data_IF_502748445391
#
_entry.id   IF_502748445391
#
_cell.length_a   1.000
_cell.length_b   1.000
_cell.length_c   1.000
_cell.angle_alpha   90.00
_cell.angle_beta   90.00
_cell.angle_gamma   90.00
#
_symmetry.space_group_name_H-M   'P 1'
#
loop_
_entity.id
_entity.type
_entity.pdbx_description
1 polymer ?
#
# COMPACT_ATOMS: atom_id res chain seq x y z
N UNK A 1 20.37 -3.28 -0.40
CA UNK A 1 19.19 -3.31 0.54
C UNK A 1 18.23 -1.89 0.27
N UNK A 2 17.14 -2.69 -0.05
CA UNK A 2 16.28 -1.56 -0.29
C UNK A 2 15.05 -1.26 0.70
N UNK A 3 14.79 0.35 1.02
CA UNK A 3 14.04 0.59 2.29
C UNK A 3 13.12 1.28 1.32
N UNK A 4 11.40 0.39 1.73
CA UNK A 4 9.99 1.22 1.01
C UNK A 4 9.22 1.24 1.93
N UNK A 5 8.23 2.00 2.28
CA UNK A 5 6.92 2.03 2.92
C UNK A 5 5.45 1.99 2.03
N UNK A 6 4.81 1.17 2.59
CA UNK A 6 4.01 0.69 1.82
C UNK A 6 2.53 0.93 2.83
N UNK A 7 1.21 1.42 2.12
CA UNK A 7 0.12 1.79 2.77
C UNK A 7 -0.62 2.03 2.10
N UNK A 8 -2.26 1.86 2.77
CA UNK A 8 -3.45 1.85 2.38
C UNK A 8 -4.34 2.45 3.40
N UNK A 9 -5.17 3.97 2.45
CA UNK A 9 -6.07 4.76 3.15
C UNK A 9 -7.42 3.69 2.00
N UNK A 10 -8.59 3.70 3.09
CA UNK A 10 -10.01 4.21 2.64
C UNK A 10 -10.42 5.23 3.48
N UNK A 11 -11.69 6.14 2.54
CA UNK A 11 -12.30 6.86 3.01
C UNK A 11 -14.25 6.47 3.12
N UNK A 12 -13.89 5.64 4.35
CA UNK A 12 -14.76 4.48 4.53
C UNK A 12 -14.30 3.15 4.35
N UNK A 13 -15.31 2.18 5.06
CA UNK A 13 -14.83 0.61 4.90
C UNK A 13 -15.81 -0.10 4.71
N UNK A 14 -16.47 -0.67 3.20
CA UNK A 14 -15.63 -0.17 2.53
C UNK A 14 -16.07 1.33 1.82
N UNK A 15 -15.21 2.17 0.98
CA UNK A 15 -15.38 3.48 0.41
C UNK A 15 -14.58 3.67 -0.73
N UNK A 16 -13.97 5.02 -1.05
CA UNK A 16 -12.73 5.35 -1.93
C UNK A 16 -11.55 5.04 -1.31
N UNK A 17 -11.09 4.70 -1.74
CA UNK A 17 -9.76 4.09 -1.52
C UNK A 17 -8.27 3.58 -2.06
N UNK A 18 -7.15 4.18 -1.55
CA UNK A 18 -5.89 4.48 -2.14
C UNK A 18 -5.22 3.78 -1.25
N UNK A 19 -3.81 2.80 -2.40
CA UNK A 19 -2.96 2.02 -1.55
C UNK A 19 -1.25 3.18 -2.26
N UNK A 20 -0.71 3.23 -1.97
CA UNK A 20 0.82 3.97 -2.38
C UNK A 20 2.06 3.03 -1.33
N UNK A 21 3.02 2.83 -2.36
CA UNK A 21 4.29 2.60 -2.09
C UNK A 21 5.62 3.72 -2.63
N UNK A 22 6.67 3.74 -1.02
CA UNK A 22 7.30 5.10 -1.48
C UNK A 22 8.74 4.58 -0.82
N UNK A 23 9.76 4.80 -1.97
CA UNK A 23 11.10 4.70 -1.28
C UNK A 23 11.91 6.09 -1.07
N UNK A 24 11.66 6.95 -2.10
CA UNK A 24 11.75 8.73 -2.38
C UNK A 24 10.80 9.52 -2.91
N UNK A 25 10.93 10.66 -2.76
CA UNK A 25 10.16 11.55 -4.16
C UNK A 25 10.39 11.64 -4.92
N UNK A 26 11.09 10.73 -5.88
CA UNK A 26 11.75 10.48 -6.91
C UNK A 26 11.38 9.07 -7.58
N UNK A 27 11.10 8.13 -6.16
CA UNK A 27 10.41 6.72 -6.67
C UNK A 27 9.61 6.15 -5.57
N UNK A 28 8.19 6.11 -5.62
CA UNK A 28 7.07 6.00 -5.23
C UNK A 28 5.94 6.06 -6.44
N UNK A 29 4.94 4.90 -5.90
CA UNK A 29 3.24 5.08 -7.10
C UNK A 29 2.48 4.73 -6.33
N UNK A 30 1.57 4.96 -6.20
CA UNK A 30 0.00 5.17 -5.92
C UNK A 30 -0.98 4.81 -6.85
N UNK A 31 -2.43 4.43 -6.46
CA UNK A 31 -3.49 3.93 -7.21
C UNK A 31 -4.52 3.54 -6.73
N UNK A 32 -5.92 3.10 -6.93
CA UNK A 32 -6.71 3.26 -5.90
C UNK A 32 -8.25 2.34 -6.67
N UNK A 33 -9.42 2.79 -5.68
CA UNK A 33 -10.39 2.14 -6.20
C UNK A 33 -11.26 3.34 -5.87
N UNK A 34 -12.95 3.74 -6.88
CA UNK A 34 -13.87 4.30 -5.84
C UNK A 34 -14.51 3.79 -4.74
N UNK A 35 -14.18 2.49 -4.64
CA UNK A 35 -14.94 1.57 -3.64
C UNK A 35 -13.93 0.38 -3.41
N UNK A 36 -13.44 0.41 -2.25
CA UNK A 36 -12.88 -1.25 -1.85
C UNK A 36 -12.60 -0.58 -0.42
N UNK A 37 -11.81 -1.57 0.33
CA UNK A 37 -11.65 -1.74 1.96
C UNK A 37 -10.13 -0.92 2.34
N UNK A 38 -10.20 -0.83 3.70
CA UNK A 38 -8.53 -0.71 4.11
C UNK A 38 -7.29 -1.77 3.45
N UNK A 39 -7.83 -3.02 4.34
CA UNK A 39 -6.88 -3.95 3.98
C UNK A 39 -6.68 -4.50 2.70
N UNK A 40 -7.90 -3.92 1.85
CA UNK A 40 -7.47 -4.34 -0.07
C UNK A 40 -6.99 -3.64 -0.39
N UNK A 41 -6.60 -2.06 0.07
CA UNK A 41 -5.40 -0.78 -0.02
C UNK A 41 -4.33 -1.28 0.33
N UNK A 42 -4.12 -1.84 1.89
CA UNK A 42 -2.84 -1.89 2.33
C UNK A 42 -2.63 -3.54 1.98
N UNK A 43 -2.74 -4.15 1.39
CA UNK A 43 -2.36 -5.54 0.42
C UNK A 43 -1.72 -5.24 -0.67
N UNK A 44 -2.55 -4.31 -1.33
CA UNK A 44 -2.08 -3.67 -2.82
C UNK A 44 -1.38 -2.95 -2.68
N UNK A 45 -0.73 -2.11 -1.61
CA UNK A 45 0.41 -1.65 -1.66
C UNK A 45 1.44 -2.55 -1.90
N UNK A 46 1.46 -3.37 -0.74
CA UNK A 46 2.72 -4.62 -0.96
C UNK A 46 2.49 -5.05 -2.42
N UNK A 47 1.82 -5.56 -2.81
CA UNK A 47 1.56 -6.21 -3.79
C UNK A 47 2.37 -5.06 -5.30
N UNK A 48 2.00 -4.03 -5.13
CA UNK A 48 2.47 -3.20 -6.25
C UNK A 48 4.23 -2.85 -6.11
N UNK A 49 4.57 -2.89 -4.63
CA UNK A 49 5.97 -2.69 -4.37
C UNK A 49 6.94 -4.00 -4.93
N UNK A 50 6.01 -4.67 -4.45
CA UNK A 50 7.12 -6.43 -4.96
C UNK A 50 7.11 -6.82 -6.63
N UNK A 51 6.03 -5.98 -7.39
CA UNK A 51 5.88 -6.28 -8.37
C UNK A 51 6.59 -4.91 -8.92
N UNK A 52 6.67 -3.93 -8.87
CA UNK A 52 7.62 -2.63 -9.18
C UNK A 52 9.22 -2.84 -8.50
N UNK A 53 9.88 -3.80 -8.54
CA UNK A 53 10.87 -4.61 -7.87
C UNK A 53 10.89 -5.88 -8.35
N UNK A 54 10.49 -6.44 -9.51
CA UNK A 54 10.55 -7.75 -9.59
C UNK A 54 11.39 -8.35 -9.96
N UNK A 55 12.23 -7.01 -10.91
CA UNK A 55 13.64 -7.02 -11.65
C UNK A 55 14.74 -7.07 -11.07
N UNK A 56 14.52 -7.00 -9.51
CA UNK A 56 16.12 -6.32 -8.76
C UNK A 56 15.85 -8.02 -7.65
N UNK A 57 16.90 -8.30 -7.37
CA UNK A 57 17.92 -8.73 -6.60
C UNK A 57 17.86 -8.87 -5.01
N UNK A 58 17.99 -7.97 -5.11
CA UNK A 58 18.09 -6.73 -3.30
C UNK A 58 17.31 -7.60 -2.41
N UNK A 59 17.79 -7.29 -0.95
CA UNK A 59 16.55 -7.63 -0.73
C UNK A 59 15.57 -6.27 -0.02
N UNK A 60 14.70 -6.43 0.56
CA UNK A 60 13.46 -5.35 0.27
C UNK A 60 12.77 -5.52 1.95
N UNK A 61 13.51 -4.14 2.33
CA UNK A 61 13.07 -3.79 3.58
C UNK A 61 11.69 -2.88 3.54
N UNK A 62 10.79 -3.43 4.20
CA UNK A 62 9.00 -2.77 3.65
C UNK A 62 8.55 -2.66 4.90
N UNK A 63 8.60 -1.10 5.26
CA UNK A 63 7.77 -0.63 6.57
C UNK A 63 6.39 -0.05 6.45
N UNK A 64 5.22 -1.11 7.17
CA UNK A 64 4.11 -0.93 7.05
C UNK A 64 3.33 -0.92 8.04
N UNK A 65 2.39 -0.53 9.02
CA UNK A 65 1.82 0.02 9.86
C UNK A 65 0.72 -1.04 9.77
N UNK A 66 0.33 -1.85 8.74
CA UNK A 66 -0.81 -2.97 8.57
C UNK A 66 -0.29 -4.40 9.50
N UNK A 67 -0.33 -4.61 10.89
CA UNK A 67 -0.63 -5.56 11.32
C UNK A 67 -1.34 -6.94 10.56
N UNK A 68 -2.21 -6.53 9.86
CA UNK A 68 -3.08 -7.48 9.00
C UNK A 68 -1.94 -8.04 7.61
N UNK A 69 -1.68 -7.45 7.11
CA UNK A 69 -0.62 -7.73 5.65
C UNK A 69 0.50 -8.34 6.63
N UNK A 70 1.19 -8.01 7.70
CA UNK A 70 2.38 -8.02 7.99
C UNK A 70 2.30 -10.22 8.09
N UNK A 71 0.99 -9.73 9.34
CA UNK A 71 0.58 -10.97 10.15
C UNK A 71 0.19 -12.16 8.49
N UNK A 72 -0.58 -11.96 8.02
CA UNK A 72 -0.91 -12.59 6.93
C UNK A 72 0.39 -12.84 5.52
N UNK A 73 1.29 -12.60 5.51
CA UNK A 73 2.80 -12.51 4.58
C UNK A 73 3.05 -13.67 5.87
N UNK A 74 3.80 -12.95 7.27
CA UNK A 74 4.62 -13.85 7.78
C UNK A 74 4.25 -14.83 8.74
N UNK A 75 2.79 -14.99 9.10
CA UNK A 75 2.19 -16.38 9.75
C UNK A 75 1.04 -16.65 9.33
N UNK A 76 0.41 -16.53 8.49
CA UNK A 76 -0.97 -17.06 8.29
C UNK A 76 -0.90 -17.80 6.73
N UNK A 77 -0.36 -17.06 5.68
CA UNK A 77 -0.24 -17.46 4.29
C UNK A 77 0.32 -18.79 4.22
N UNK A 78 1.42 -19.30 4.40
CA UNK A 78 1.44 -21.05 4.79
C UNK A 78 0.97 -22.00 5.19
N UNK A 79 0.22 -21.33 6.13
CA UNK A 79 -1.50 -22.20 6.91
C UNK A 79 -2.31 -22.03 6.02
N UNK A 80 -2.60 -21.06 5.28
CA UNK A 80 -3.76 -21.22 4.56
C UNK A 80 -3.29 -21.80 2.78
N UNK A 81 -2.40 -21.37 2.31
CA UNK A 81 -1.96 -22.35 1.52
C UNK A 81 -2.44 -24.12 1.88
N UNK A 82 -1.44 -24.63 2.64
CA UNK A 82 -1.78 -26.35 3.17
C UNK A 82 -3.41 -26.10 3.51
N UNK A 83 -4.38 -25.48 3.84
CA UNK A 83 -5.66 -25.85 3.71
C UNK A 83 -6.65 -25.29 2.09
N UNK A 84 -5.73 -25.06 1.28
CA UNK A 84 -6.81 -24.76 0.01
C UNK A 84 -6.78 -23.36 0.14
N UNK A 85 -6.71 -22.13 0.80
CA UNK A 85 -7.04 -20.85 1.06
C UNK A 85 -8.36 -20.78 1.76
N UNK A 86 -8.53 -21.59 2.37
CA UNK A 86 -9.58 -21.98 3.67
C UNK A 86 -9.14 -21.72 4.92
N UNK A 87 -10.70 -21.18 6.13
CA UNK A 87 -10.62 -20.48 7.24
C UNK A 87 -10.92 -22.42 7.62
N UNK A 88 -10.82 -22.59 9.02
CA UNK A 88 -11.11 -23.74 9.61
C UNK A 88 -12.45 -23.71 9.59
N UNK A 89 -13.34 -22.64 9.47
CA UNK A 89 -15.07 -22.91 9.25
C UNK A 89 -15.43 -23.23 7.74
N UNK A 90 -14.36 -23.84 6.75
CA UNK A 90 -14.39 -23.80 5.68
C UNK A 90 -14.59 -23.30 4.73
N UNK A 91 -14.87 -21.69 4.89
CA UNK A 91 -15.44 -20.37 4.07
C UNK A 91 -13.91 -20.25 3.77
N UNK A 92 -13.27 -19.37 2.84
CA UNK A 92 -12.82 -18.81 2.38
C UNK A 92 -12.25 -17.84 2.62
N UNK A 93 -10.67 -17.87 2.74
CA UNK A 93 -9.73 -16.58 3.66
C UNK A 93 -10.25 -15.95 2.91
N UNK A 94 -10.45 -14.26 4.08
CA UNK A 94 -10.79 -13.12 3.11
C UNK A 94 -9.68 -12.15 2.43
N UNK A 95 -9.70 -11.77 1.15
CA UNK A 95 -8.95 -11.34 0.34
C UNK A 95 -7.76 -12.71 -0.51
N UNK A 96 -8.40 -13.79 -0.91
CA UNK A 96 -7.72 -14.59 -1.12
C UNK A 96 -6.99 -14.57 -2.52
N UNK A 97 -7.49 -13.85 -3.25
CA UNK A 97 -7.44 -13.48 -4.59
C UNK A 97 -5.99 -12.50 -4.67
N UNK A 98 -6.21 -11.41 -3.64
CA UNK A 98 -4.70 -10.44 -3.44
C UNK A 98 -3.60 -11.25 -2.45
N UNK A 99 -4.20 -11.84 -1.82
CA UNK A 99 -2.96 -12.97 -1.11
C UNK A 99 -2.80 -13.84 -2.02
N UNK A 100 -3.46 -14.68 -2.94
CA UNK A 100 -2.91 -15.62 -3.77
C UNK A 100 -1.92 -14.86 -5.00
N UNK A 101 -1.94 -13.55 -5.13
CA UNK A 101 -1.22 -12.54 -6.11
C UNK A 101 0.21 -12.51 -5.41
N UNK A 102 0.05 -11.85 -4.00
CA UNK A 102 0.48 -11.07 -3.18
C UNK A 102 2.00 -12.53 -2.92
N UNK A 103 1.23 -13.68 -2.71
CA UNK A 103 1.88 -14.85 -2.70
C UNK A 103 2.91 -15.45 -3.95
N UNK A 104 2.69 -15.58 -4.59
CA UNK A 104 3.34 -14.94 -5.99
C UNK A 104 4.12 -14.39 -6.84
N UNK A 105 3.90 -13.26 -5.92
CA UNK A 105 5.36 -11.95 -5.99
C UNK A 105 6.58 -12.11 -5.37
N UNK A 106 6.41 -12.50 -3.60
CA UNK A 106 6.80 -12.67 -2.76
C UNK A 106 8.05 -14.32 -3.20
N UNK A 107 7.61 -14.85 -3.96
CA UNK A 107 8.03 -16.36 -4.30
C UNK A 107 9.84 -16.06 -4.86
N UNK A 108 10.47 -16.62 -4.35
CA UNK A 108 12.07 -16.53 -4.48
C UNK A 108 13.01 -15.29 -4.28
N UNK A 109 12.02 -14.35 -3.31
CA UNK A 109 12.45 -13.00 -3.07
C UNK A 109 12.88 -12.80 -1.53
N UNK A 110 13.77 -11.80 -1.78
CA UNK A 110 14.25 -11.69 0.07
C UNK A 110 13.53 -10.49 0.55
N UNK A 111 13.23 -10.68 1.49
CA UNK A 111 12.03 -9.75 2.54
C UNK A 111 12.32 -9.54 3.82
N UNK A 112 12.09 -8.78 4.57
CA UNK A 112 11.52 -8.62 6.29
C UNK A 112 11.00 -7.34 6.15
N UNK A 113 10.03 -7.76 6.96
CA UNK A 113 8.71 -6.48 7.21
C UNK A 113 8.89 -5.89 8.71
N UNK A 114 9.28 -4.55 8.76
CA UNK A 114 9.06 -3.84 10.26
C UNK A 114 7.65 -3.55 10.03
N UNK A 115 7.30 -3.71 11.51
CA UNK A 115 5.86 -2.89 11.84
C UNK A 115 6.11 -1.44 12.39
N UNK A 116 5.45 -0.22 11.63
CA UNK A 116 5.64 0.51 12.37
C UNK A 116 4.55 1.19 12.68
N UNK A 117 4.76 2.08 13.90
CA UNK A 117 3.51 2.50 14.54
C UNK A 117 3.01 3.72 13.49
N UNK A 118 1.19 3.44 13.28
CA UNK A 118 1.06 4.16 12.19
C UNK A 118 0.57 6.16 13.21
N UNK A 119 0.68 6.93 12.45
CA UNK A 119 0.39 8.42 12.48
C UNK A 119 1.28 9.71 13.20
N UNK A 120 2.62 9.12 13.61
CA UNK A 120 3.92 10.07 13.80
C UNK A 120 5.01 9.48 13.48
N UNK A 121 6.44 9.75 13.37
CA UNK A 121 7.64 8.99 13.60
C UNK A 121 8.31 8.45 12.69
N UNK A 122 8.09 8.38 10.88
CA UNK A 122 8.12 7.36 10.29
C UNK A 122 8.25 8.26 9.28
N UNK A 123 8.96 8.69 8.25
CA UNK A 123 8.98 9.98 7.28
C UNK A 123 8.43 8.67 6.12
N UNK A 124 9.25 8.14 5.85
CA UNK A 124 8.85 6.82 4.49
C UNK A 124 7.22 6.26 4.65
N UNK A 125 6.68 6.19 5.56
CA UNK A 125 5.33 5.85 6.57
C UNK A 125 4.45 7.12 5.89
N UNK A 126 4.69 7.98 6.36
CA UNK A 126 3.63 9.11 6.54
C UNK A 126 3.73 9.53 5.09
N UNK A 127 4.73 9.36 4.76
CA UNK A 127 4.70 9.96 2.74
C UNK A 127 4.09 9.05 1.89
N UNK A 128 3.69 7.15 2.70
CA UNK A 128 3.27 7.24 1.63
C UNK A 128 1.65 7.16 2.19
N UNK A 129 1.30 7.05 3.31
CA UNK A 129 -0.15 6.89 3.91
C UNK A 129 -0.92 8.42 3.26
N UNK A 130 0.36 9.43 3.46
CA UNK A 130 -0.53 11.04 2.60
C UNK A 130 -0.57 10.66 1.02
N UNK A 131 0.15 9.61 0.48
CA UNK A 131 -0.04 9.51 -1.01
C UNK A 131 -1.23 8.81 -1.31
N UNK A 132 -1.35 7.52 -0.46
CA UNK A 132 -2.77 6.52 -0.35
C UNK A 132 -3.77 7.63 -0.40
N UNK A 133 -3.55 7.66 0.56
CA UNK A 133 -5.11 9.00 1.43
C UNK A 133 -5.05 10.29 0.12
N UNK A 134 -4.39 10.56 -0.80
CA UNK A 134 -4.75 11.56 -1.79
C UNK A 134 -5.28 11.26 -2.72
N UNK A 135 -5.09 9.73 -2.96
CA UNK A 135 -5.96 8.87 -4.05
C UNK A 135 -6.92 8.92 -3.46
N UNK A 136 -7.51 8.24 -2.46
CA UNK A 136 -8.74 7.93 -1.97
C UNK A 136 -9.35 9.62 -1.87
N UNK A 137 -9.02 10.71 -1.26
CA UNK A 137 -9.91 11.91 -1.91
C UNK A 137 -10.31 12.25 -2.69
N UNK A 138 -8.77 11.98 -4.49
CA UNK A 138 -9.37 12.13 -5.65
C UNK A 138 -10.29 11.52 -6.00
N UNK A 139 -11.01 9.85 -5.49
CA UNK A 139 -11.87 9.35 -5.98
C UNK A 139 -12.60 9.60 -5.53
N UNK A 140 -12.96 10.17 -4.10
CA UNK A 140 -14.05 11.29 -3.44
C UNK A 140 -14.55 11.78 -4.12
N UNK A 141 -13.85 13.06 -5.35
CA UNK A 141 -13.72 14.00 -5.36
C UNK A 141 -14.38 14.12 -6.95
N UNK A 142 -13.80 12.61 -7.08
CA UNK A 142 -14.15 12.80 -9.04
C UNK A 142 -12.48 13.53 -9.82
N UNK A 143 -11.67 13.71 -9.20
CA UNK A 143 -10.64 14.16 -9.74
C UNK A 143 -9.22 13.32 -10.40
N UNK A 144 -8.44 13.94 -11.08
CA UNK A 144 -7.48 13.32 -11.48
C UNK A 144 -6.25 12.45 -10.43
N UNK A 145 -6.21 10.99 -10.28
CA UNK A 145 -5.75 10.03 -9.27
C UNK A 145 -4.47 10.20 -9.49
N UNK A 146 -3.36 11.05 -8.42
CA UNK A 146 -1.99 10.74 -8.66
C UNK A 146 -1.74 9.01 -8.51
N UNK A 147 -0.16 9.13 -9.72
CA UNK A 147 -0.17 7.91 -9.61
C UNK A 147 1.47 7.69 -8.99
N UNK A 148 2.35 8.97 -9.26
CA UNK A 148 3.87 9.02 -8.82
C UNK A 148 4.23 8.54 -10.02
N UNK A 149 5.70 8.57 -9.83
CA UNK A 149 6.85 8.72 -11.21
C UNK A 149 7.24 7.07 -11.20
N UNK A 150 6.44 6.46 -10.84
CA UNK A 150 6.87 4.84 -10.51
C UNK A 150 8.47 4.48 -9.91
N UNK A 151 8.76 3.15 -10.37
CA UNK A 151 10.05 3.18 -9.86
C UNK A 151 11.47 3.38 -10.74
N UNK A 152 12.33 4.34 -10.03
CA UNK A 152 13.10 5.19 -10.45
C UNK A 152 14.42 5.05 -9.92
N UNK A 153 14.59 4.26 -8.86
CA UNK A 153 15.82 4.21 -7.63
C UNK A 153 17.26 3.64 -8.49
N UNK A 154 17.29 2.79 -9.53
CA UNK A 154 18.43 3.19 -10.80
C UNK A 154 18.63 4.17 -11.10
N UNK A 155 17.93 5.21 -11.98
CA UNK A 155 18.07 6.26 -12.39
C UNK A 155 18.59 7.36 -11.91
N UNK A 156 18.30 7.36 -10.06
CA UNK A 156 18.86 8.75 -9.61
C UNK A 156 20.59 7.99 -8.76
N UNK A 157 20.33 6.70 -8.35
CA UNK A 157 22.14 6.37 -7.94
C UNK A 157 22.96 6.41 -9.51
N UNK A 158 22.44 6.18 -11.00
CA UNK A 158 23.02 6.58 -12.02
C UNK A 158 23.63 7.65 -12.04
N UNK A 159 22.16 8.55 -11.43
CA UNK A 159 22.57 10.25 -11.69
C UNK A 159 23.56 11.03 -10.61
N UNK A 160 23.61 9.91 -9.31
CA UNK A 160 24.27 10.46 -8.41
C UNK A 160 25.72 10.12 -8.99
N UNK A 161 25.57 8.75 -9.46
CA UNK A 161 27.05 8.93 -10.04
C UNK A 161 27.69 9.18 -11.21
N UNK A 162 26.71 9.43 -11.97
CA UNK A 162 26.92 11.06 -12.64
C UNK A 162 27.21 12.07 -12.70
N UNK A 163 26.73 12.33 -11.63
CA UNK A 163 27.12 14.15 -10.97
C UNK A 163 28.87 13.72 -10.14
N UNK A 164 29.44 12.74 -9.69
CA UNK A 164 30.78 12.18 -9.52
C UNK A 164 31.68 12.40 -11.30
N UNK A 165 30.94 11.86 -12.06
CA UNK A 165 32.08 11.33 -13.21
C UNK A 165 31.53 12.64 -14.00
N UNK A 166 30.55 13.77 -14.25
CA UNK A 166 30.26 14.95 -14.55
C UNK A 166 31.69 16.23 -14.38
N UNK A 167 32.17 15.68 -13.29
CA UNK A 167 33.54 16.90 -12.97
C UNK A 167 34.84 16.28 -13.85
N UNK A 168 34.72 15.15 -14.44
CA UNK A 168 35.88 14.74 -15.66
C UNK A 168 35.92 14.40 -16.53
N UNK A 169 34.49 14.70 -17.09
CA UNK A 169 34.37 14.72 -18.98
C UNK A 169 33.90 15.83 -19.70
N UNK A 170 34.83 17.04 -19.35
CA UNK A 170 34.52 18.18 -19.82
C UNK A 170 35.49 18.48 -21.00
N UNK A 171 36.22 16.74 -21.64
CA UNK A 171 36.84 17.67 -23.21
C UNK A 171 36.18 15.90 -24.14
N UNK A 172 35.73 16.33 -24.90
CA UNK A 172 35.60 15.78 -26.00
C UNK A 172 34.10 15.67 -26.18
N UNK A 173 33.76 16.47 -27.74
CA UNK A 173 32.46 16.01 -28.67
C UNK A 173 33.66 16.06 -29.68
N UNK A 174 33.12 15.82 -30.89
CA UNK A 174 31.67 15.77 -31.31
C UNK A 174 32.00 13.86 -32.36
N UNK A 175 30.63 13.52 -32.87
CA UNK A 175 29.72 14.20 -33.86
C UNK A 175 28.97 12.81 -34.34
N UNK A 176 27.58 13.37 -34.73
CA UNK A 176 26.07 12.30 -35.10
C UNK A 176 26.53 12.14 -36.27
N UNK A 177 25.44 10.48 -36.28
CA UNK A 177 25.20 10.40 -37.32
C UNK A 177 23.80 9.66 -37.37
N UNK A 178 23.23 9.73 -38.17
CA UNK A 178 21.65 10.13 -37.95
C UNK A 178 20.57 8.90 -39.22
N UNK A 179 19.28 8.45 -38.97
CA UNK A 179 18.42 8.01 -39.74
C UNK A 179 17.81 6.23 -39.21
N UNK A 180 16.99 6.19 -39.57
CA UNK A 180 15.59 6.73 -39.38
C UNK A 180 14.46 5.68 -38.84
N UNK A 181 13.34 6.27 -38.60
CA UNK A 181 11.90 6.13 -38.19
C UNK A 181 11.24 4.47 -38.06
N UNK A 182 10.70 3.55 -37.81
CA UNK A 182 9.19 3.20 -37.68
C UNK A 182 8.63 2.84 -36.40
N UNK A 183 7.87 3.63 -36.52
CA UNK A 183 5.85 3.26 -36.00
C UNK A 183 5.75 2.48 -35.62
N UNK A 184 4.61 2.84 -34.26
CA UNK A 184 4.03 2.80 -33.58
C UNK A 184 2.33 2.17 -34.08
N UNK A 185 2.29 0.95 -33.22
CA UNK A 185 0.79 0.58 -33.31
C UNK A 185 -0.01 -0.08 -32.11
N UNK A 186 -1.09 0.31 -31.18
CA UNK A 186 -1.58 0.32 -30.15
C UNK A 186 -3.28 -1.04 -30.38
N UNK A 187 -3.34 -1.32 -29.42
CA UNK A 187 -5.01 -1.51 -28.44
C UNK A 187 -4.93 -3.04 -28.60
N UNK A 188 -5.73 -4.03 -27.64
CA UNK A 188 -7.22 -3.28 -27.26
C UNK A 188 -7.33 -3.80 -25.94
N UNK A 189 -8.88 -3.24 -25.04
CA UNK A 189 -9.29 -3.50 -23.93
C UNK A 189 -10.39 -4.57 -23.94
N UNK A 190 -10.42 -5.34 -22.42
CA UNK A 190 -11.55 -5.71 -22.95
C UNK A 190 -11.93 -5.80 -20.90
N UNK A 191 -12.77 -5.27 -21.05
CA UNK A 191 -13.77 -4.33 -19.89
C UNK A 191 -15.04 -5.14 -19.50
N UNK A 192 -15.88 -5.90 -18.74
CA UNK A 192 -16.79 -5.94 -18.42
C UNK A 192 -17.38 -7.45 -16.91
N UNK A 193 -16.85 -7.28 -15.69
CA UNK A 193 -18.19 -7.99 -15.31
C UNK A 193 -18.25 -7.66 -13.66
N UNK A 194 -19.10 -6.25 -13.71
CA UNK A 194 -19.45 -6.18 -11.94
C UNK A 194 -21.61 -6.31 -12.04
N UNK A 195 -22.00 -7.67 -11.68
CA UNK A 195 -23.25 -7.02 -11.30
C UNK A 195 -23.40 -7.63 -9.38
N UNK A 196 -23.82 -5.85 -9.10
CA UNK A 196 -23.86 -6.12 -7.58
C UNK A 196 -25.39 -5.87 -7.05
N UNK A 197 -25.55 -7.50 -5.96
CA UNK A 197 -26.51 -7.51 -5.45
C UNK A 197 -26.54 -8.07 -3.80
N UNK A 198 -26.45 -7.25 -2.90
CA UNK A 198 -26.88 -7.54 -1.68
C UNK A 198 -26.36 -6.42 -0.59
N UNK A 199 -27.43 -6.39 0.91
CA UNK A 199 -27.45 -5.25 0.81
C UNK A 199 -26.16 -4.77 2.51
N UNK A 200 -25.83 -3.52 2.62
CA UNK A 200 -24.82 -2.70 3.40
C UNK A 200 -25.80 -2.50 4.37
N UNK A 201 -26.03 -2.81 5.45
CA UNK A 201 -26.24 -2.13 6.99
C UNK A 201 -26.32 -3.01 8.08
N UNK A 202 -25.49 -4.00 7.98
CA UNK A 202 -24.95 -4.86 9.39
C UNK A 202 -24.43 -4.07 10.48
N UNK A 203 -25.35 -3.41 11.12
CA UNK A 203 -24.62 -2.67 12.50
C UNK A 203 -23.97 -4.28 13.99
N UNK A 204 -22.70 -3.97 14.48
CA UNK A 204 -21.69 -4.80 14.76
C UNK A 204 -21.98 -4.61 16.15
N UNK A 205 -22.32 -5.15 17.19
CA UNK A 205 -22.12 -4.53 18.42
C UNK A 205 -21.02 -5.08 19.00
N UNK A 206 -20.28 -4.77 19.41
CA UNK A 206 -18.86 -4.53 20.19
C UNK A 206 -19.05 -4.76 21.91
N UNK A 207 -19.07 -5.96 22.56
CA UNK A 207 -19.18 -5.82 23.91
C UNK A 207 -17.64 -5.46 24.29
N UNK A 208 -17.10 -5.00 25.80
CA UNK A 208 -15.83 -4.50 26.33
C UNK A 208 -16.43 -4.47 27.71
N UNK A 209 -15.77 -5.50 28.17
CA UNK A 209 -14.85 -5.40 30.04
C UNK A 209 -13.99 -4.62 30.04
N UNK A 210 -14.42 -3.68 30.93
CA UNK A 210 -13.50 -2.68 31.20
C UNK A 210 -13.24 -2.76 32.97
N UNK A 211 -12.05 -2.75 33.42
CA UNK A 211 -11.92 -2.03 35.06
C UNK A 211 -12.35 -1.00 35.13
N UNK A 212 -12.18 -0.81 36.64
CA UNK A 212 -12.23 0.40 36.60
C UNK A 212 -11.58 1.40 36.16
N UNK A 213 -10.22 1.32 36.52
CA UNK A 213 -9.36 1.97 36.22
C UNK A 213 -9.29 2.69 34.80
N UNK A 214 -9.19 1.55 34.01
CA UNK A 214 -9.59 1.60 32.48
C UNK A 214 -11.15 2.72 31.86
N UNK A 215 -12.07 2.40 32.11
CA UNK A 215 -12.92 3.21 32.74
C UNK A 215 -12.84 4.44 32.56
N UNK A 216 -11.80 4.47 33.76
CA UNK A 216 -11.46 6.03 34.24
C UNK A 216 -10.91 6.72 33.14
N UNK A 217 -9.19 5.54 32.91
CA UNK A 217 -8.93 6.71 31.79
C UNK A 217 -9.57 6.83 30.69
N UNK A 218 -10.33 5.93 30.19
CA UNK A 218 -11.01 6.12 28.61
C UNK A 218 -12.30 7.51 28.85
N UNK A 219 -12.78 7.85 29.89
CA UNK A 219 -13.43 8.95 30.35
C UNK A 219 -12.32 10.22 30.02
N UNK A 220 -11.90 10.32 31.10
CA UNK A 220 -10.72 11.66 30.82
C UNK A 220 -10.39 11.80 29.46
N UNK A 221 -9.83 10.70 28.86
CA UNK A 221 -9.53 10.74 27.42
C UNK A 221 -10.49 11.47 26.24
N UNK A 222 -11.72 11.03 26.63
CA UNK A 222 -12.61 11.36 25.82
C UNK A 222 -13.14 12.53 25.86
N UNK A 223 -13.23 13.10 27.28
CA UNK A 223 -13.16 14.22 27.75
C UNK A 223 -12.51 15.86 27.55
N UNK A 224 -11.29 14.95 27.25
CA UNK A 224 -9.72 15.89 26.67
C UNK A 224 -10.49 16.13 25.33
N UNK A 225 -10.92 15.22 24.49
CA UNK A 225 -11.46 15.61 23.32
C UNK A 225 -12.68 15.88 23.32
N UNK A 226 -13.71 16.11 24.08
CA UNK A 226 -14.47 17.06 24.12
C UNK A 226 -15.71 15.71 23.76
N UNK A 227 -15.73 14.70 23.32
CA UNK A 227 -16.58 13.87 22.99
C UNK A 227 -16.88 12.76 23.95
N UNK A 228 -17.75 12.02 23.95
CA UNK A 228 -18.15 11.03 24.37
C UNK A 228 -17.57 9.90 24.84
N UNK A 229 -17.32 9.00 25.58
CA UNK A 229 -16.42 7.38 25.72
C UNK A 229 -16.90 6.66 24.98
N UNK A 230 -17.95 7.18 23.96
CA UNK A 230 -18.08 5.72 23.26
C UNK A 230 -18.31 6.53 21.84
N UNK A 231 -17.89 7.78 21.72
CA UNK A 231 -17.82 8.18 20.48
C UNK A 231 -16.17 8.63 20.33
N UNK A 232 -15.31 8.20 21.74
CA UNK A 232 -14.12 8.06 21.42
C UNK A 232 -13.40 6.98 20.81
N UNK A 233 -14.15 5.74 21.47
CA UNK A 233 -14.04 3.87 21.01
C UNK A 233 -14.19 4.40 19.37
N UNK A 234 -15.36 4.86 19.02
CA UNK A 234 -15.66 4.63 17.71
C UNK A 234 -14.70 4.83 16.62
N UNK A 235 -13.91 6.10 17.24
CA UNK A 235 -12.62 6.86 16.95
C UNK A 235 -11.42 5.62 16.32
N UNK A 236 -11.54 4.74 17.12
CA UNK A 236 -10.60 3.24 16.75
C UNK A 236 -10.95 1.94 16.23
N UNK A 237 -12.45 2.25 15.60
CA UNK A 237 -13.05 0.90 14.73
C UNK A 237 -13.55 1.54 13.36
#
# INVERSE_FOLDING_TARGET
MITAAADGSALGNPGPAGWAWYVDDHCWAAGGWPHATNNQAELTAVLELFRATAHLDDELHVLCDSQYVINAVTKWMSGWKRKGWRKADGKPVMNVELLQLLDAELAGRRYRFEWVRGHVGHDLNEAADSRARAVAEAYRRGAAVPSGPGWTYEAASAVEAAAIVGDLEAELEPELDSGPEAAFEAASDDAALFSLDEPVDAWHTLTLDLSTEELERLVQRARAEGVSPEEFLRGFI
#
